data_IF_523741406517
#
_entry.id   IF_523741406517
#
_cell.length_a   1.000
_cell.length_b   1.000
_cell.length_c   1.000
_cell.angle_alpha   90.00
_cell.angle_beta   90.00
_cell.angle_gamma   90.00
#
_symmetry.space_group_name_H-M   'P 1'
#
loop_
_entity.id
_entity.type
_entity.pdbx_description
1 polymer ?
#
# COMPACT_ATOMS: atom_id res chain seq x y z
N UNK A 1 7.25 19.96 -3.42
CA UNK A 1 6.01 20.58 -3.95
C UNK A 1 5.06 19.81 -3.42
N UNK A 2 3.61 20.60 -3.71
CA UNK A 2 2.11 20.05 -2.85
C UNK A 2 1.18 20.10 -4.25
N UNK A 3 0.64 19.13 -4.30
CA UNK A 3 -0.21 18.90 -5.55
C UNK A 3 -1.64 18.49 -4.34
N UNK A 4 -2.91 18.91 -5.65
CA UNK A 4 -3.98 18.19 -4.98
C UNK A 4 -4.73 18.02 -6.12
N UNK A 5 -5.41 16.68 -6.20
CA UNK A 5 -6.16 16.14 -7.05
C UNK A 5 -7.60 15.55 -6.97
N UNK A 6 -8.61 15.82 -8.00
CA UNK A 6 -9.74 15.19 -7.25
C UNK A 6 -10.16 13.38 -7.45
N UNK A 7 -10.85 12.82 -6.46
CA UNK A 7 -10.84 11.43 -6.71
C UNK A 7 -11.87 11.02 -7.75
N UNK A 8 -12.13 9.56 -7.75
CA UNK A 8 -13.41 9.15 -8.52
C UNK A 8 -14.26 9.42 -8.29
N UNK A 9 -14.52 9.77 -6.92
CA UNK A 9 -16.18 9.54 -6.48
C UNK A 9 -16.30 11.30 -6.02
N UNK A 10 -14.78 12.26 -6.42
CA UNK A 10 -15.55 13.91 -5.97
C UNK A 10 -14.52 14.22 -4.83
N UNK A 11 -13.96 13.45 -3.92
CA UNK A 11 -13.13 14.04 -2.95
C UNK A 11 -11.50 14.89 -3.35
N UNK A 12 -11.38 15.82 -2.73
CA UNK A 12 -9.79 16.42 -2.99
C UNK A 12 -9.25 15.58 -2.12
N UNK A 13 -8.04 15.23 -3.15
CA UNK A 13 -6.95 14.34 -2.50
C UNK A 13 -5.82 15.37 -2.53
N UNK A 14 -4.80 15.38 -1.45
CA UNK A 14 -3.55 16.08 -1.22
C UNK A 14 -2.69 14.82 -1.52
N UNK A 15 -0.89 15.59 -2.22
CA UNK A 15 -0.27 15.17 -2.03
C UNK A 15 1.08 15.80 -2.46
N UNK A 16 2.52 15.37 -1.75
CA UNK A 16 3.71 15.83 -1.70
C UNK A 16 4.60 14.94 -2.66
N UNK A 17 5.01 15.86 -3.71
CA UNK A 17 5.81 15.51 -4.61
C UNK A 17 7.60 15.74 -4.62
N UNK A 18 8.31 15.52 -4.94
CA UNK A 18 9.67 15.13 -4.66
C UNK A 18 10.35 15.34 -6.36
N UNK A 19 10.55 16.30 -7.08
CA UNK A 19 11.05 15.93 -8.40
C UNK A 19 12.17 16.11 -8.35
N UNK A 20 12.79 15.27 -9.37
CA UNK A 20 14.00 14.74 -9.99
C UNK A 20 14.34 14.97 -11.63
N UNK A 21 15.46 14.54 -11.88
CA UNK A 21 15.20 14.36 -13.31
C UNK A 21 16.01 12.99 -13.87
N UNK A 22 14.31 12.56 -13.89
CA UNK A 22 14.22 11.45 -14.07
C UNK A 22 12.82 10.96 -14.91
N UNK A 23 12.14 9.87 -15.25
CA UNK A 23 11.48 9.26 -16.12
C UNK A 23 10.03 8.54 -15.19
N UNK A 24 11.25 8.02 -13.97
CA UNK A 24 10.74 6.69 -13.11
C UNK A 24 9.88 7.70 -11.76
N UNK A 25 8.63 7.39 -11.68
CA UNK A 25 8.12 7.53 -10.21
C UNK A 25 7.30 7.02 -9.33
N UNK A 26 7.79 7.07 -8.22
CA UNK A 26 7.10 6.11 -7.01
C UNK A 26 6.02 6.97 -6.54
N UNK A 27 4.96 6.04 -6.32
CA UNK A 27 4.02 6.34 -5.27
C UNK A 27 4.13 5.75 -4.12
N UNK A 28 4.12 6.57 -3.37
CA UNK A 28 4.65 6.22 -1.80
C UNK A 28 3.64 5.91 -0.76
N UNK A 29 2.54 5.04 -0.70
CA UNK A 29 1.53 4.85 -0.30
C UNK A 29 1.62 4.81 2.09
N UNK A 30 0.89 5.45 2.91
CA UNK A 30 1.09 5.41 4.05
C UNK A 30 0.49 4.40 4.80
N UNK A 31 0.60 4.11 6.44
CA UNK A 31 0.25 3.46 7.58
C UNK A 31 -1.21 4.24 7.53
N UNK A 32 -2.05 3.27 8.46
CA UNK A 32 -3.45 4.13 9.15
C UNK A 32 -2.89 5.21 10.07
N UNK A 33 -4.15 5.96 10.13
CA UNK A 33 -3.76 7.29 11.08
C UNK A 33 -2.10 8.57 10.56
N UNK A 34 -2.42 8.04 9.74
CA UNK A 34 -0.96 9.30 9.54
C UNK A 34 -0.83 9.95 7.80
N UNK A 35 0.08 10.13 7.31
CA UNK A 35 0.18 10.96 6.39
C UNK A 35 1.03 10.91 4.83
N UNK A 36 1.29 11.39 3.27
CA UNK A 36 2.68 11.56 3.20
C UNK A 36 3.60 11.79 3.37
N UNK A 37 3.64 12.89 4.59
CA UNK A 37 4.66 13.14 4.94
C UNK A 37 5.46 12.14 5.66
N UNK A 38 4.99 11.27 7.05
CA UNK A 38 5.79 9.77 6.89
C UNK A 38 6.46 9.25 6.41
N UNK A 39 5.77 8.83 5.01
CA UNK A 39 7.00 8.18 4.59
C UNK A 39 8.41 8.33 3.91
N UNK A 40 8.62 9.42 4.48
CA UNK A 40 10.02 10.30 4.09
C UNK A 40 11.19 9.53 4.76
N UNK A 41 11.32 8.63 5.89
CA UNK A 41 11.90 7.69 6.21
C UNK A 41 12.26 6.25 5.70
N UNK A 42 10.92 6.28 4.99
CA UNK A 42 11.29 5.05 4.42
C UNK A 42 11.11 4.90 2.65
N UNK A 43 11.47 6.11 2.11
CA UNK A 43 11.82 6.39 0.72
C UNK A 43 13.05 6.89 0.58
N UNK A 44 13.92 6.60 1.40
CA UNK A 44 15.23 7.71 1.33
C UNK A 44 15.97 6.83 0.07
N UNK A 45 15.70 5.38 -0.17
CA UNK A 45 16.67 5.22 -1.21
C UNK A 45 16.11 5.12 -2.75
N UNK A 46 15.06 5.48 -2.54
CA UNK A 46 14.15 5.64 -4.21
C UNK A 46 14.72 6.86 -4.41
N UNK A 47 15.33 7.81 -3.30
CA UNK A 47 15.27 9.21 -3.55
C UNK A 47 17.00 9.35 -4.12
N UNK A 48 17.52 8.35 -3.38
CA UNK A 48 19.03 8.23 -3.85
C UNK A 48 19.45 7.83 -4.90
N UNK A 49 18.23 7.07 -5.67
CA UNK A 49 18.29 6.36 -6.97
C UNK A 49 17.85 7.73 -8.26
N UNK A 50 17.51 8.96 -7.72
CA UNK A 50 17.21 9.89 -8.72
C UNK A 50 15.82 9.93 -9.23
N UNK A 51 14.70 8.39 -8.40
CA UNK A 51 13.20 8.74 -8.85
C UNK A 51 12.63 10.01 -8.32
N UNK A 52 11.88 10.46 -9.12
CA UNK A 52 10.81 10.93 -8.85
C UNK A 52 9.39 10.43 -7.83
N UNK A 53 9.48 11.28 -6.41
CA UNK A 53 8.28 10.64 -5.51
C UNK A 53 7.30 11.16 -5.50
N UNK A 54 5.87 10.58 -5.37
CA UNK A 54 4.52 11.07 -5.12
C UNK A 54 3.81 10.71 -3.54
N UNK A 55 3.73 11.32 -2.94
CA UNK A 55 3.18 11.07 -1.37
C UNK A 55 2.02 11.44 -0.98
N UNK A 56 0.57 10.47 -1.54
CA UNK A 56 -0.31 11.35 -1.01
C UNK A 56 -0.95 11.06 0.10
N UNK A 57 -1.90 11.47 0.20
CA UNK A 57 -2.26 11.75 1.94
C UNK A 57 -3.54 11.03 1.15
N UNK A 58 -3.51 9.50 1.94
CA UNK A 58 -4.90 8.51 1.67
C UNK A 58 -6.12 9.24 2.15
N UNK A 59 -7.07 8.71 1.87
CA UNK A 59 -8.75 9.21 1.87
C UNK A 59 -9.22 9.81 3.57
N UNK A 60 -9.72 10.77 3.81
CA UNK A 60 -9.70 10.63 5.62
C UNK A 60 -8.44 10.68 6.45
N UNK A 61 -7.30 11.25 5.79
CA UNK A 61 -6.00 11.23 6.62
C UNK A 61 -5.15 12.37 6.11
N UNK A 62 -4.57 13.11 6.73
CA UNK A 62 -3.56 14.32 6.29
C UNK A 62 -4.30 15.64 5.86
N UNK A 63 -4.35 16.23 4.95
CA UNK A 63 -4.97 16.98 3.94
C UNK A 63 -5.84 16.39 3.09
N UNK A 64 -6.19 15.24 2.53
CA UNK A 64 -7.06 14.40 2.01
C UNK A 64 -8.60 14.77 2.40
N UNK A 65 -9.80 14.69 1.95
CA UNK A 65 -10.71 14.72 2.14
C UNK A 65 -11.07 13.24 2.51
N UNK A 66 -12.33 13.12 3.23
CA UNK A 66 -13.47 12.18 3.39
C UNK A 66 -13.59 11.99 4.48
N UNK A 67 -14.42 10.95 5.10
CA UNK A 67 -15.33 11.34 6.16
C UNK A 67 -14.83 9.75 6.94
N UNK A 68 -13.82 9.16 6.36
CA UNK A 68 -12.88 7.69 6.95
C UNK A 68 -12.03 7.34 6.27
N UNK A 69 -11.20 6.57 7.51
CA UNK A 69 -10.09 5.96 6.46
C UNK A 69 -10.65 4.67 5.76
N UNK A 70 -10.23 4.15 4.81
CA UNK A 70 -10.88 3.43 3.75
C UNK A 70 -10.47 2.11 3.85
N UNK A 71 -8.99 1.76 4.73
CA UNK A 71 -7.96 0.26 5.31
C UNK A 71 -7.85 -0.40 3.99
N UNK A 72 -7.49 0.93 2.90
CA UNK A 72 -7.52 0.12 1.77
C UNK A 72 -8.26 -0.22 0.68
N UNK A 73 -9.37 -0.16 0.75
CA UNK A 73 -10.07 -0.84 -0.50
C UNK A 73 -10.67 0.21 -1.09
N UNK A 74 -11.39 1.56 -0.52
CA UNK A 74 -11.53 2.78 -1.17
C UNK A 74 -10.32 3.58 -2.02
N UNK A 75 -9.24 3.13 -1.13
CA UNK A 75 -8.19 3.92 -1.50
C UNK A 75 -7.19 3.35 -2.74
N UNK A 76 -7.60 2.11 -2.88
CA UNK A 76 -6.98 1.70 -4.13
C UNK A 76 -7.49 2.30 -5.47
N UNK A 77 -9.27 3.19 -5.30
CA UNK A 77 -9.01 3.79 -6.25
C UNK A 77 -8.78 5.02 -6.49
N UNK A 78 -8.47 5.61 -5.07
CA UNK A 78 -7.95 6.83 -5.34
C UNK A 78 -6.33 6.97 -5.99
N UNK A 79 -5.75 5.48 -5.60
CA UNK A 79 -4.06 5.35 -6.30
C UNK A 79 -4.24 5.60 -7.93
N UNK A 80 -5.21 4.63 -8.50
CA UNK A 80 -5.61 5.05 -9.92
C UNK A 80 -5.79 6.38 -10.48
N UNK A 81 -6.35 7.19 -9.60
CA UNK A 81 -7.01 9.13 -9.79
C UNK A 81 -5.14 8.98 -9.64
N UNK A 82 -4.37 8.70 -8.78
CA UNK A 82 -2.94 9.46 -8.65
C UNK A 82 -2.65 8.76 -10.48
N UNK A 83 -2.45 7.47 -10.83
CA UNK A 83 -1.86 7.17 -11.85
C UNK A 83 -2.42 8.16 -12.78
N UNK A 84 -3.74 8.18 -13.10
CA UNK A 84 -3.91 8.76 -13.92
C UNK A 84 -3.80 10.65 -14.09
N UNK A 85 -3.20 11.30 -13.19
CA UNK A 85 -2.83 12.13 -13.00
C UNK A 85 -1.80 12.30 -13.14
N UNK A 86 -1.04 11.21 -12.76
CA UNK A 86 0.61 11.31 -13.51
C UNK A 86 0.69 11.48 -14.90
N UNK A 87 0.07 10.35 -15.67
CA UNK A 87 0.04 10.27 -16.99
C UNK A 87 -0.40 11.16 -17.65
N UNK A 88 -1.33 12.23 -17.05
CA UNK A 88 -2.02 13.56 -17.79
C UNK A 88 -0.57 14.34 -17.58
N UNK A 89 0.01 14.58 -16.68
CA UNK A 89 1.12 15.25 -16.09
C UNK A 89 2.32 15.61 -16.65
N UNK A 90 2.97 14.29 -17.04
CA UNK A 90 4.34 13.83 -17.52
C UNK A 90 3.81 12.65 -18.76
N UNK A 91 5.58 13.14 -19.67
CA UNK A 91 5.18 12.16 -21.27
C UNK A 91 5.77 11.42 -20.20
N UNK A 92 5.45 9.86 -20.58
CA UNK A 92 5.66 8.24 -20.43
C UNK A 92 6.16 8.19 -18.98
N UNK A 93 5.86 8.48 -17.70
CA UNK A 93 6.30 8.32 -16.70
C UNK A 93 5.83 6.65 -16.31
N UNK A 94 7.02 6.33 -16.06
CA UNK A 94 7.10 4.79 -15.14
C UNK A 94 6.48 4.92 -13.87
N UNK A 95 5.93 3.48 -12.97
CA UNK A 95 5.64 3.77 -12.25
C UNK A 95 5.48 3.10 -11.14
N UNK A 96 6.25 2.77 -10.54
CA UNK A 96 6.19 2.06 -8.90
C UNK A 96 5.27 2.26 -7.88
N UNK A 97 4.90 1.50 -7.49
CA UNK A 97 4.09 1.47 -6.04
C UNK A 97 4.65 0.59 -5.33
N UNK A 98 4.73 2.02 -3.99
CA UNK A 98 5.13 1.26 -2.56
C UNK A 98 4.45 1.70 -2.08
N UNK A 99 4.02 0.61 -0.83
CA UNK A 99 3.45 0.79 0.25
C UNK A 99 3.77 0.06 1.57
N UNK A 100 3.26 1.03 2.40
CA UNK A 100 3.79 0.24 3.83
C UNK A 100 2.63 -0.23 5.20
N UNK A 101 2.16 -1.10 5.48
CA UNK A 101 1.27 -1.39 6.35
C UNK A 101 0.26 -1.42 5.71
N UNK A 102 -0.98 -0.46 6.18
CA UNK A 102 -2.68 -0.18 5.59
C UNK A 102 -1.86 0.16 3.95
N UNK A 103 -0.76 1.16 3.86
CA UNK A 103 -0.30 1.55 2.28
C UNK A 103 -0.17 -0.17 1.86
N UNK A 104 0.56 -0.59 2.35
CA UNK A 104 0.76 -2.36 1.56
C UNK A 104 -0.01 -3.02 1.40
N UNK A 105 -0.97 -3.07 2.15
CA UNK A 105 -2.42 -3.83 1.86
C UNK A 105 -3.47 -3.13 0.85
N UNK A 106 -3.25 -1.26 0.49
CA UNK A 106 -3.87 -0.60 -0.47
C UNK A 106 -3.06 -1.45 -1.59
N UNK A 107 -1.54 -0.88 -2.03
CA UNK A 107 -0.82 -1.96 -2.81
C UNK A 107 -1.89 -3.15 -3.59
N UNK A 108 -1.42 -3.89 -2.43
CA UNK A 108 -2.13 -4.88 -2.94
C UNK A 108 -3.41 -5.37 -3.73
N UNK A 109 -4.82 -4.65 -2.72
CA UNK A 109 -5.77 -4.26 -3.16
C UNK A 109 -5.43 -3.80 -4.91
N UNK A 110 -4.75 -2.87 -5.11
CA UNK A 110 -4.97 -1.79 -6.15
C UNK A 110 -4.37 -2.76 -7.16
N UNK A 111 -3.40 -3.77 -6.77
CA UNK A 111 -2.90 -5.39 -8.11
C UNK A 111 -4.21 -5.76 -8.71
N UNK A 112 -5.16 -5.90 -8.02
CA UNK A 112 -6.04 -6.25 -8.67
C UNK A 112 -7.19 -5.88 -9.81
N UNK A 113 -7.03 -4.48 -10.01
CA UNK A 113 -7.60 -3.44 -10.80
C UNK A 113 -6.71 -3.83 -12.36
N UNK A 114 -7.23 -3.10 -13.33
CA UNK A 114 -6.77 -2.54 -14.65
C UNK A 114 -5.61 -1.68 -14.69
N UNK A 115 -4.79 -2.28 -13.99
CA UNK A 115 -3.36 -0.80 -13.98
C UNK A 115 -2.91 -0.71 -15.52
N UNK A 116 -2.63 0.53 -15.91
CA UNK A 116 -1.75 0.58 -17.31
C UNK A 116 -0.10 0.31 -17.34
N UNK A 117 0.18 -0.06 -18.36
CA UNK A 117 1.23 -0.59 -18.52
C UNK A 117 2.56 -0.34 -17.95
N UNK A 118 2.08 1.07 -17.98
CA UNK A 118 3.36 2.25 -16.97
C UNK A 118 3.78 2.08 -15.71
N UNK A 119 2.80 1.41 -14.98
CA UNK A 119 3.07 0.73 -13.77
C UNK A 119 3.82 -0.85 -13.93
N UNK A 120 4.97 -0.30 -13.62
CA UNK A 120 6.00 -1.47 -13.92
C UNK A 120 6.18 -2.44 -12.55
N UNK A 121 6.29 -2.23 -11.54
CA UNK A 121 6.18 -3.06 -10.20
C UNK A 121 5.32 -2.20 -8.87
N UNK A 122 5.21 -3.18 -8.19
CA UNK A 122 4.46 -2.85 -6.62
C UNK A 122 5.33 -3.82 -5.68
N UNK A 123 5.71 -2.84 -4.73
CA UNK A 123 6.38 -3.73 -3.23
C UNK A 123 5.55 -2.92 -2.33
N UNK A 124 5.05 -3.97 -1.80
CA UNK A 124 4.17 -4.11 -0.41
C UNK A 124 5.43 -4.53 0.93
N UNK A 125 4.87 -3.46 1.93
CA UNK A 125 5.63 -3.68 2.70
C UNK A 125 5.20 -3.83 4.10
N UNK A 126 4.78 -4.98 4.83
CA UNK A 126 4.23 -5.75 6.04
C UNK A 126 2.81 -5.28 5.95
N UNK A 127 2.32 -5.56 4.63
CA UNK A 127 0.01 -5.17 4.35
C UNK A 127 0.10 -6.63 5.14
N UNK A 128 -1.52 -6.46 5.52
CA UNK A 128 -2.47 -7.32 5.75
C UNK A 128 -3.55 -8.17 4.45
N UNK A 129 -3.46 -9.39 4.63
CA UNK A 129 -4.43 -10.31 3.72
C UNK A 129 -5.30 -9.93 3.49
N UNK A 130 -6.04 -8.99 4.67
CA UNK A 130 -7.75 -8.71 4.63
C UNK A 130 -7.90 -7.69 5.52
N UNK A 131 -8.96 -6.43 5.41
CA UNK A 131 -9.76 -5.68 6.21
C UNK A 131 -10.03 -6.52 6.91
N UNK A 132 -10.79 -7.52 7.20
CA UNK A 132 -11.57 -8.58 8.16
C UNK A 132 -10.74 -9.41 9.07
N UNK A 133 -9.34 -9.93 8.47
CA UNK A 133 -8.29 -10.38 9.46
C UNK A 133 -7.76 -9.89 10.14
N UNK A 134 -7.59 -8.57 9.58
CA UNK A 134 -6.82 -7.05 10.37
C UNK A 134 -7.70 -7.12 11.49
N UNK A 135 -8.92 -6.77 10.90
CA UNK A 135 -9.81 -6.03 12.63
C UNK A 135 -10.17 -7.32 13.69
N UNK A 136 -10.11 -8.50 13.06
CA UNK A 136 -10.29 -9.40 14.05
C UNK A 136 -9.22 -9.61 15.10
N UNK A 137 -7.82 -9.66 14.08
CA UNK A 137 -6.91 -9.58 14.94
C UNK A 137 -6.41 -8.62 16.18
N UNK A 138 -6.36 -7.61 15.61
CA UNK A 138 -6.54 -6.31 16.51
C UNK A 138 -7.62 -6.28 17.49
N UNK A 139 -8.98 -6.32 17.15
CA UNK A 139 -9.85 -6.54 17.88
C UNK A 139 -9.95 -7.29 19.19
N UNK A 140 -9.36 -8.72 18.83
CA UNK A 140 -9.02 -9.60 20.02
C UNK A 140 -7.95 -9.75 20.39
N UNK A 141 -6.62 -8.51 20.23
CA UNK A 141 -5.43 -8.72 20.53
C UNK A 141 -5.14 -7.71 21.32
N UNK A 142 -5.76 -6.14 20.93
CA UNK A 142 -5.78 -5.20 21.74
C UNK A 142 -6.73 -4.94 22.75
N UNK A 143 -8.03 -4.94 22.33
CA UNK A 143 -9.37 -4.74 22.65
C UNK A 143 -10.21 -5.78 23.60
N UNK A 144 -9.06 -7.25 23.29
CA UNK A 144 -9.57 -8.87 23.95
C UNK A 144 -11.76 -8.53 23.54
N UNK A 145 -11.71 -7.97 22.35
CA UNK A 145 -12.81 -8.03 21.93
C UNK A 145 -13.27 -9.45 20.95
N UNK A 146 -14.64 -10.13 21.71
CA UNK A 146 -14.82 -11.15 20.44
C UNK A 146 -15.95 -10.70 19.34
N UNK A 147 -15.66 -11.97 18.58
CA UNK A 147 -16.16 -10.91 17.35
C UNK A 147 -17.30 -11.00 17.01
N UNK A 148 -18.08 -11.45 17.61
CA UNK A 148 -19.81 -11.33 17.99
C UNK A 148 -20.30 -11.23 19.37
N UNK A 149 -20.69 -9.77 19.50
CA UNK A 149 -21.59 -8.91 18.79
C UNK A 149 -20.46 -7.93 17.78
N UNK A 150 -19.14 -7.53 18.60
CA UNK A 150 -18.40 -6.43 18.16
C UNK A 150 -18.03 -6.00 16.64
N UNK A 151 -16.89 -7.04 16.58
CA UNK A 151 -16.64 -7.13 14.77
C UNK A 151 -17.61 -7.27 13.91
N UNK A 152 -18.61 -7.93 14.00
CA UNK A 152 -19.92 -8.40 13.32
C UNK A 152 -20.76 -6.83 12.96
N UNK A 153 -20.63 -6.28 14.40
CA UNK A 153 -21.42 -4.92 14.42
C UNK A 153 -20.97 -3.55 13.62
N UNK A 154 -19.38 -3.80 13.99
CA UNK A 154 -18.70 -2.73 12.80
C UNK A 154 -18.76 -2.95 11.76
N UNK A 155 -18.41 -4.69 10.86
CA UNK A 155 -18.58 -4.73 9.39
C UNK A 155 -20.24 -4.44 9.06
N UNK A 156 -21.01 -4.61 9.92
CA UNK A 156 -22.07 -3.71 9.48
C UNK A 156 -22.27 -2.33 9.00
N UNK A 157 -22.16 -1.90 10.33
CA UNK A 157 -21.65 -0.19 10.30
C UNK A 157 -20.91 0.18 9.14
N UNK A 158 -19.33 -0.60 8.97
CA UNK A 158 -18.94 -0.04 7.87
C UNK A 158 -19.38 0.07 6.32
N UNK A 159 -20.26 -1.09 6.32
CA UNK A 159 -20.94 -1.62 5.53
C UNK A 159 -22.36 -0.12 5.05
N UNK A 160 -23.06 0.12 5.93
CA UNK A 160 -23.46 1.15 5.39
C UNK A 160 -23.31 2.33 5.64
N UNK A 161 -21.89 3.21 6.07
CA UNK A 161 -21.08 4.44 6.12
C UNK A 161 -20.15 4.37 5.00
N UNK A 162 -19.66 3.50 4.84
CA UNK A 162 -18.43 3.82 3.99
C UNK A 162 -18.61 2.49 2.70
N UNK A 163 -19.60 1.90 2.45
CA UNK A 163 -20.23 1.19 0.95
C UNK A 163 -19.68 -0.25 1.10
N UNK A 164 -18.41 -0.70 1.75
CA UNK A 164 -17.94 -1.73 1.70
C UNK A 164 -18.36 -2.82 2.76
N UNK A 165 -18.28 -4.01 2.68
CA UNK A 165 -17.55 -4.83 4.27
C UNK A 165 -16.30 -4.86 4.31
N UNK A 166 -16.21 -5.82 5.40
CA UNK A 166 -14.68 -6.36 5.50
C UNK A 166 -14.32 -7.35 4.60
N UNK A 167 -14.94 -8.08 4.39
CA UNK A 167 -15.19 -9.39 3.63
C UNK A 167 -14.56 -8.99 2.13
N UNK A 168 -15.26 -8.00 1.70
CA UNK A 168 -15.20 -7.43 0.30
C UNK A 168 -13.47 -6.76 0.20
N UNK A 169 -13.08 -6.27 1.46
CA UNK A 169 -11.92 -5.37 1.19
C UNK A 169 -10.76 -6.54 1.58
N UNK A 170 -10.38 -7.57 0.45
CA UNK A 170 -9.18 -8.56 0.60
C UNK A 170 -8.14 -7.73 -0.48
N UNK A 171 -7.16 -8.03 -0.07
CA UNK A 171 -5.67 -7.98 -0.78
C UNK A 171 -5.36 -9.60 -1.31
N UNK A 172 -5.92 -10.41 -0.61
CA UNK A 172 -6.08 -11.63 -0.66
C UNK A 172 -6.69 -12.14 -2.03
N UNK A 173 -7.81 -11.58 -2.06
CA UNK A 173 -8.60 -12.02 -3.14
C UNK A 173 -7.90 -11.36 -4.43
N UNK A 174 -7.42 -9.66 -4.14
CA UNK A 174 -7.23 -8.91 -5.02
C UNK A 174 -5.93 -9.56 -6.11
N UNK A 175 -4.96 -9.82 -5.09
CA UNK A 175 -3.47 -10.32 -5.46
C UNK A 175 -3.77 -11.51 -6.69
N UNK A 176 -4.61 -12.57 -6.47
CA UNK A 176 -4.66 -13.70 -7.61
C UNK A 176 -5.42 -13.17 -8.90
N UNK A 177 -5.53 -11.43 -8.89
CA UNK A 177 -6.43 -11.03 -10.46
C UNK A 177 -4.49 -10.27 -10.56
N UNK A 178 -3.80 -10.29 -10.09
CA UNK A 178 -2.44 -9.42 -10.83
C UNK A 178 -2.35 -9.65 -11.58
N UNK A 179 -1.67 -8.59 -12.75
CA UNK A 179 -0.64 -8.98 -13.81
C UNK A 179 0.47 -8.28 -13.11
N UNK A 180 0.17 -7.14 -12.18
CA UNK A 180 1.58 -6.35 -12.27
C UNK A 180 2.55 -7.14 -11.06
N UNK A 181 3.98 -7.04 -11.24
CA UNK A 181 4.76 -7.88 -10.84
C UNK A 181 4.74 -7.36 -9.21
N UNK A 182 5.25 -8.52 -7.82
CA UNK A 182 5.00 -7.66 -6.68
C UNK A 182 6.37 -8.33 -6.01
N UNK A 183 6.90 -7.16 -4.83
CA UNK A 183 7.76 -7.88 -4.05
C UNK A 183 6.86 -7.96 -2.86
N UNK A 184 6.62 -8.64 -2.25
CA UNK A 184 6.62 -9.08 -0.53
C UNK A 184 7.18 -8.60 0.11
N UNK A 185 7.32 -8.10 1.28
CA UNK A 185 7.86 -8.04 2.28
C UNK A 185 7.86 -7.88 3.97
N UNK A 186 8.31 -8.74 4.57
CA UNK A 186 7.23 -8.49 5.59
C UNK A 186 8.34 -8.88 7.37
N UNK A 187 8.36 -8.57 8.53
CA UNK A 187 9.73 -8.76 9.38
C UNK A 187 8.52 -10.26 10.41
N UNK A 188 9.46 -11.06 9.88
CA UNK A 188 9.32 -11.78 10.73
C UNK A 188 8.77 -11.97 12.27
N UNK A 189 9.17 -10.99 13.02
CA UNK A 189 8.21 -10.77 14.22
C UNK A 189 7.39 -9.60 14.56
N UNK A 190 7.07 -9.69 13.55
CA UNK A 190 5.72 -8.69 13.31
C UNK A 190 4.59 -9.30 14.05
N UNK A 191 3.99 -8.73 15.27
CA UNK A 191 3.01 -8.67 16.17
C UNK A 191 2.05 -7.63 15.91
N UNK A 192 2.03 -6.71 15.18
CA UNK A 192 1.24 -5.97 14.27
C UNK A 192 0.27 -6.80 13.16
N UNK A 193 0.88 -6.78 12.22
CA UNK A 193 0.10 -7.68 11.35
C UNK A 193 1.05 -9.03 11.22
N UNK A 194 0.85 -10.03 11.83
CA UNK A 194 1.56 -11.63 11.99
C UNK A 194 2.03 -11.57 10.46
N UNK A 195 2.91 -12.54 10.17
CA UNK A 195 3.81 -12.93 9.65
C UNK A 195 3.30 -13.97 8.48
N UNK A 196 2.10 -14.78 9.03
CA UNK A 196 1.52 -15.45 8.41
C UNK A 196 0.53 -14.90 7.61
N UNK A 197 0.02 -13.40 6.96
CA UNK A 197 -0.31 -12.34 6.11
C UNK A 197 0.61 -12.63 4.47
N UNK A 198 1.73 -12.43 5.20
CA UNK A 198 2.58 -12.31 3.79
C UNK A 198 3.06 -13.75 2.94
N UNK A 199 2.84 -14.73 3.82
CA UNK A 199 2.77 -16.12 3.18
C UNK A 199 1.60 -16.10 2.15
N UNK A 200 0.37 -16.06 2.75
CA UNK A 200 -1.08 -16.38 2.64
C UNK A 200 -1.33 -15.45 1.05
N UNK A 201 -0.96 -13.80 1.05
CA UNK A 201 -0.93 -13.35 0.06
C UNK A 201 0.32 -13.66 -1.13
N UNK A 202 1.31 -13.70 -0.65
CA UNK A 202 2.59 -14.49 -1.97
C UNK A 202 1.72 -15.60 -2.27
N UNK A 203 1.61 -16.64 -1.62
CA UNK A 203 1.19 -17.86 -2.27
C UNK A 203 0.45 -17.94 -3.42
N UNK A 204 -0.78 -17.16 -2.89
CA UNK A 204 -1.71 -16.79 -3.92
C UNK A 204 -1.89 -15.71 -4.89
N UNK A 205 -0.73 -14.59 -5.08
CA UNK A 205 -0.57 -14.03 -6.01
C UNK A 205 -0.51 -14.85 -7.26
N UNK A 206 -0.90 -14.27 -8.59
CA UNK A 206 -0.92 -14.94 -9.78
C UNK A 206 0.27 -14.04 -10.88
N UNK A 207 1.06 -12.77 -10.70
CA UNK A 207 2.01 -12.27 -11.05
C UNK A 207 3.00 -12.88 -10.66
N UNK A 208 4.07 -12.52 -11.43
CA UNK A 208 5.61 -12.47 -11.52
C UNK A 208 5.74 -11.95 -9.45
N UNK A 209 6.20 -13.02 -8.90
CA UNK A 209 6.46 -12.43 -7.26
C UNK A 209 8.10 -12.76 -6.78
N UNK A 210 8.13 -11.98 -5.71
CA UNK A 210 9.65 -12.20 -4.83
C UNK A 210 9.11 -11.70 -3.62
N UNK A 211 9.71 -12.64 -2.57
CA UNK A 211 9.43 -12.18 -1.35
C UNK A 211 10.66 -12.35 -0.29
N UNK A 212 10.05 -11.60 0.19
CA UNK A 212 11.71 -10.92 1.72
C UNK A 212 10.94 -11.11 2.87
N UNK A 213 11.18 -11.87 3.98
CA UNK A 213 11.21 -11.82 5.37
C UNK A 213 12.23 -11.56 5.73
N UNK A 214 12.65 -10.67 6.69
CA UNK A 214 13.07 -9.82 7.48
C UNK A 214 13.61 -10.72 8.86
N UNK A 215 14.02 -11.17 9.39
CA UNK A 215 14.41 -12.13 10.33
C UNK A 215 14.49 -10.87 11.87
N UNK A 216 13.93 -11.42 12.60
CA UNK A 216 13.87 -10.46 13.79
C UNK A 216 13.09 -8.93 13.57
N UNK A 217 12.74 -8.87 12.53
CA UNK A 217 12.28 -7.01 11.91
C UNK A 217 10.67 -7.40 13.02
N UNK A 218 10.06 -6.54 13.51
CA UNK A 218 9.13 -6.04 13.66
C UNK A 218 8.30 -5.46 12.73
N UNK A 219 6.96 -4.60 13.02
CA UNK A 219 6.22 -3.91 12.46
C UNK A 219 6.70 -2.80 11.38
N UNK A 220 6.44 -2.66 10.24
CA UNK A 220 7.52 -1.26 9.46
C UNK A 220 8.57 -1.36 9.99
N UNK A 221 9.52 -2.33 10.05
CA UNK A 221 11.29 -2.22 10.87
C UNK A 221 11.65 -2.98 9.66
N UNK A 222 11.26 -3.92 8.57
CA UNK A 222 12.07 -4.65 7.47
C UNK A 222 13.26 -3.65 7.22
N UNK A 223 13.07 -2.34 6.88
CA UNK A 223 14.13 -1.36 6.42
C UNK A 223 15.37 -1.18 7.30
N UNK A 224 14.62 -0.64 8.46
CA UNK A 224 15.77 -0.38 9.75
C UNK A 224 16.67 -1.49 10.38
N UNK A 225 16.16 -2.60 10.41
CA UNK A 225 16.46 -3.94 11.18
C UNK A 225 17.56 -4.36 9.86
N UNK A 226 17.25 -4.52 8.32
CA UNK A 226 18.93 -4.94 7.52
C UNK A 226 18.65 -3.90 6.31
N UNK A 227 18.91 -2.48 6.32
CA UNK A 227 18.87 -1.42 5.34
C UNK A 227 19.52 -2.42 4.46
N UNK A 228 20.86 -2.78 4.50
CA UNK A 228 21.65 -3.83 3.15
C UNK A 228 20.78 -4.44 2.42
N UNK A 229 20.02 -5.68 2.86
CA UNK A 229 19.64 -6.68 1.89
C UNK A 229 17.98 -6.07 2.10
N UNK A 230 17.22 -5.43 2.30
CA UNK A 230 15.98 -4.58 2.38
C UNK A 230 16.46 -3.85 0.87
N UNK A 231 17.26 -2.62 0.82
CA UNK A 231 17.34 -1.69 -0.28
C UNK A 231 17.98 -3.05 -1.57
N UNK A 232 19.33 -3.75 -1.13
CA UNK A 232 19.34 -4.73 -2.64
C UNK A 232 18.27 -5.66 -3.07
N UNK A 233 17.43 -6.26 -2.40
CA UNK A 233 16.34 -6.57 -2.60
C UNK A 233 15.47 -5.75 -3.37
N UNK A 234 15.11 -4.55 -2.47
CA UNK A 234 14.16 -3.70 -3.30
C UNK A 234 14.65 -3.11 -5.13
N UNK A 235 16.03 -3.45 -5.12
CA UNK A 235 16.41 -2.55 -5.98
C UNK A 235 16.48 -3.99 -6.90
N UNK A 236 17.21 -4.99 -6.74
CA UNK A 236 17.16 -5.76 -7.71
C UNK A 236 15.80 -6.59 -8.28
N UNK A 237 14.99 -6.15 -7.76
CA UNK A 237 13.56 -6.74 -8.33
C UNK A 237 13.31 -5.21 -8.80
N UNK A 238 13.61 -3.76 -8.56
CA UNK A 238 12.62 -2.80 -9.80
C UNK A 238 13.55 -2.72 -11.13
N UNK A 239 14.84 -3.27 -11.00
CA UNK A 239 15.85 -3.29 -12.18
C UNK A 239 15.34 -4.22 -12.94
N UNK A 240 14.55 -4.92 -13.07
CA UNK A 240 14.10 -5.92 -13.83
C UNK A 240 13.06 -5.78 -15.01
N UNK A 241 12.34 -4.37 -14.17
CA UNK A 241 11.26 -4.29 -15.06
C UNK A 241 11.17 -2.78 -15.31
N UNK A 242 12.14 -1.80 -14.94
CA UNK A 242 12.42 -0.28 -15.38
C UNK A 242 13.91 -0.49 -16.05
N UNK A 243 13.34 0.62 -17.57
CA UNK A 243 14.57 0.34 -18.31
C UNK A 243 15.65 1.47 -18.22
#
# INVERSE_FOLDING_TARGET
EQTDITSYDGLKLHGYMVKQSSDVWVIALHGYDDSGRSMAPLIGGFYARGYNLLLPDMRGQGKSEGSYIGMGWHDRLDVLSWIDWLNEEYENPEIIIYGASMGGATAMMLSGEKLPSNVRCIIEDCGYASVRDEVEYEGKTLFHMPYYPFIWAADIVTKICAGYSFEEASALEQVKKSETPILFIHGEDDTFVPVENVYRVYEAAACEKQLLVVPGAQHASSMLKDYRLYWKTVYNFIDKYIE
#
